data_IF_854580660695
#
_entry.id   IF_854580660695
#
_cell.length_a   1.000
_cell.length_b   1.000
_cell.length_c   1.000
_cell.angle_alpha   90.00
_cell.angle_beta   90.00
_cell.angle_gamma   90.00
#
_symmetry.space_group_name_H-M   'P 1'
#
loop_
_entity.id
_entity.type
_entity.pdbx_description
1 polymer ?
#
# COMPACT_ATOMS: atom_id res chain seq x y z
N UNK A 1 1.11 -48.38 -15.30
CA UNK A 1 1.84 -47.77 -15.90
C UNK A 1 2.60 -46.73 -15.18
N UNK A 2 3.59 -46.63 -15.15
CA UNK A 2 5.01 -46.08 -14.65
C UNK A 2 4.78 -44.22 -15.45
N UNK A 3 3.83 -43.70 -14.28
CA UNK A 3 3.90 -42.40 -14.77
C UNK A 3 5.48 -41.73 -14.47
N UNK A 4 5.77 -41.25 -15.53
CA UNK A 4 6.96 -40.84 -15.71
C UNK A 4 7.20 -39.26 -15.35
N UNK A 5 7.83 -39.44 -14.47
CA UNK A 5 7.93 -38.27 -12.82
C UNK A 5 8.77 -37.38 -13.17
N UNK A 6 7.62 -35.90 -13.44
CA UNK A 6 7.66 -35.09 -13.83
C UNK A 6 8.81 -34.02 -12.85
N UNK A 7 10.24 -33.79 -13.57
CA UNK A 7 11.41 -32.91 -13.04
C UNK A 7 11.55 -32.23 -12.95
N UNK A 8 11.99 -32.03 -11.37
CA UNK A 8 11.90 -30.68 -10.47
C UNK A 8 13.01 -30.04 -10.98
N UNK A 9 13.56 -28.76 -10.96
CA UNK A 9 14.73 -27.79 -10.78
C UNK A 9 14.27 -26.10 -9.87
N UNK A 10 15.14 -25.78 -9.31
CA UNK A 10 15.15 -25.11 -8.21
C UNK A 10 16.52 -23.94 -8.55
N UNK A 11 16.33 -23.15 -9.03
CA UNK A 11 17.39 -21.94 -9.04
C UNK A 11 16.89 -20.45 -8.04
N UNK A 12 18.09 -20.75 -7.14
CA UNK A 12 18.45 -19.59 -5.89
C UNK A 12 17.86 -20.54 -4.78
N UNK A 13 18.79 -20.68 -3.76
CA UNK A 13 18.85 -21.61 -2.75
C UNK A 13 18.68 -20.35 -1.84
N UNK A 14 17.70 -19.26 -1.36
CA UNK A 14 17.78 -18.39 -0.35
C UNK A 14 16.53 -19.39 0.39
N UNK A 15 16.29 -18.47 1.75
CA UNK A 15 15.05 -18.61 2.08
C UNK A 15 13.58 -19.39 1.48
N UNK A 16 12.98 -19.58 0.02
CA UNK A 16 12.53 -20.10 -0.53
C UNK A 16 12.49 -20.74 -1.06
N UNK A 17 13.62 -20.85 -2.17
CA UNK A 17 13.89 -21.49 -3.16
C UNK A 17 15.08 -23.06 -2.21
N UNK A 18 15.46 -22.67 -1.46
CA UNK A 18 15.81 -23.61 -0.17
C UNK A 18 14.87 -24.54 0.28
N UNK A 19 13.70 -23.75 0.83
CA UNK A 19 12.66 -24.15 1.59
C UNK A 19 12.22 -25.48 0.52
N UNK A 20 11.27 -24.43 -0.81
CA UNK A 20 10.77 -25.57 -1.64
C UNK A 20 11.68 -26.59 -1.72
N UNK A 21 13.17 -26.46 -2.47
CA UNK A 21 14.15 -27.81 -2.43
C UNK A 21 14.14 -28.83 -1.75
N UNK A 22 14.05 -28.51 -0.61
CA UNK A 22 13.87 -29.30 0.99
C UNK A 22 12.50 -29.79 0.60
N UNK A 23 10.99 -29.18 0.36
CA UNK A 23 9.96 -29.98 0.42
C UNK A 23 9.83 -30.76 -0.50
N UNK A 24 10.12 -30.63 -1.39
CA UNK A 24 10.28 -31.68 -2.19
C UNK A 24 10.86 -32.44 -2.84
N UNK A 25 12.12 -32.20 -1.97
CA UNK A 25 13.26 -34.03 -1.63
C UNK A 25 12.12 -34.51 -0.45
N UNK A 26 11.78 -33.75 0.05
CA UNK A 26 11.07 -34.55 1.49
C UNK A 26 9.53 -35.39 0.70
N UNK A 27 9.36 -34.88 -0.33
CA UNK A 27 8.06 -35.72 -0.73
C UNK A 27 8.72 -36.84 -1.97
N UNK A 28 10.11 -36.91 -2.44
CA UNK A 28 10.83 -38.04 -2.78
C UNK A 28 10.91 -37.37 -4.32
N UNK A 29 10.36 -36.08 -4.50
CA UNK A 29 10.84 -35.42 -5.89
C UNK A 29 12.34 -34.66 -5.45
N UNK A 30 13.46 -34.92 -5.68
CA UNK A 30 14.76 -34.47 -5.62
C UNK A 30 15.05 -34.03 -6.39
N UNK A 31 15.26 -32.33 -6.06
CA UNK A 31 15.71 -31.46 -7.63
C UNK A 31 16.79 -31.45 -7.60
N UNK A 32 17.12 -30.91 -9.46
CA UNK A 32 18.36 -30.83 -10.09
C UNK A 32 18.30 -28.77 -9.35
N UNK A 33 19.06 -28.81 -8.63
CA UNK A 33 19.56 -27.44 -8.06
C UNK A 33 20.52 -26.40 -8.47
N UNK A 34 20.63 -24.94 -8.43
CA UNK A 34 21.88 -23.87 -8.19
C UNK A 34 21.59 -22.99 -7.29
N UNK A 35 22.49 -22.11 -6.98
CA UNK A 35 22.85 -21.04 -6.46
C UNK A 35 23.88 -20.13 -6.81
N UNK A 36 23.95 -19.15 -6.84
CA UNK A 36 25.46 -18.64 -7.01
C UNK A 36 26.61 -18.56 -5.87
N UNK A 37 25.84 -18.78 -5.12
CA UNK A 37 26.56 -19.13 -3.50
C UNK A 37 27.34 -20.64 -3.57
N UNK A 38 28.89 -20.78 -3.33
CA UNK A 38 28.79 -21.88 -3.59
C UNK A 38 28.51 -22.83 -2.50
N UNK A 39 28.08 -24.25 -2.32
CA UNK A 39 27.68 -24.86 -1.33
C UNK A 39 26.29 -24.51 -0.75
N UNK A 40 25.80 -23.61 -1.38
CA UNK A 40 24.35 -23.55 -1.12
C UNK A 40 23.27 -24.68 -0.95
N UNK A 41 24.06 -25.94 -1.44
CA UNK A 41 23.11 -26.96 -1.43
C UNK A 41 23.22 -28.04 -0.17
N UNK A 42 24.33 -28.31 0.06
CA UNK A 42 25.52 -28.37 1.20
C UNK A 42 24.54 -28.52 2.68
N UNK A 43 23.94 -27.56 2.87
CA UNK A 43 23.23 -27.18 4.11
C UNK A 43 21.12 -27.71 3.70
N UNK A 44 21.29 -28.07 2.91
CA UNK A 44 19.56 -28.11 2.44
C UNK A 44 19.39 -30.28 2.73
N UNK A 45 18.45 -30.48 3.36
CA UNK A 45 18.60 -31.89 3.74
C UNK A 45 17.57 -32.51 2.97
N UNK A 46 18.16 -33.59 2.21
CA UNK A 46 17.86 -34.32 0.79
C UNK A 46 17.88 -33.85 -0.41
N UNK A 47 18.62 -32.82 -0.44
CA UNK A 47 18.83 -31.74 -1.14
C UNK A 47 20.34 -32.60 -2.18
N UNK A 48 20.39 -32.99 -3.07
CA UNK A 48 21.78 -33.23 -3.74
C UNK A 48 23.25 -32.07 -4.25
N UNK A 49 24.17 -32.17 -4.24
CA UNK A 49 25.09 -31.25 -4.89
C UNK A 49 24.49 -30.16 -5.95
N UNK A 50 24.61 -29.47 -5.69
CA UNK A 50 24.14 -27.87 -6.80
C UNK A 50 25.03 -28.26 -8.16
N UNK A 51 24.22 -28.32 -9.15
CA UNK A 51 24.73 -28.04 -10.43
C UNK A 51 25.32 -26.83 -10.91
N UNK A 52 26.50 -26.67 -12.19
CA UNK A 52 26.91 -26.04 -12.35
C UNK A 52 26.62 -24.16 -13.15
N UNK A 53 25.33 -24.30 -13.27
CA UNK A 53 24.44 -23.26 -14.21
C UNK A 53 23.24 -23.72 -13.97
N UNK A 54 22.23 -22.38 -13.99
CA UNK A 54 21.00 -22.20 -14.03
C UNK A 54 20.65 -23.24 -15.89
N UNK A 55 21.34 -23.07 -16.64
CA UNK A 55 20.98 -24.15 -17.83
C UNK A 55 21.32 -25.59 -17.56
N UNK A 56 22.10 -26.17 -16.61
CA UNK A 56 22.47 -27.22 -16.35
C UNK A 56 20.92 -27.84 -15.42
N UNK A 57 20.63 -26.66 -14.52
CA UNK A 57 19.19 -27.24 -14.08
C UNK A 57 17.98 -27.33 -15.37
N UNK A 58 17.93 -26.70 -15.99
CA UNK A 58 16.79 -26.21 -16.87
C UNK A 58 17.22 -27.86 -17.66
N UNK A 59 18.16 -28.21 -17.66
CA UNK A 59 18.15 -29.61 -18.77
C UNK A 59 17.89 -31.23 -18.47
N UNK A 60 18.08 -30.48 -16.88
CA UNK A 60 17.81 -31.80 -15.83
C UNK A 60 16.04 -31.64 -15.15
N UNK A 61 15.12 -30.47 -15.78
CA UNK A 61 14.09 -30.63 -15.09
C UNK A 61 12.98 -30.12 -16.51
N UNK A 62 11.54 -30.39 -15.93
CA UNK A 62 11.28 -30.49 -16.61
C UNK A 62 9.91 -28.92 -15.95
N UNK A 63 10.30 -28.57 -14.53
CA UNK A 63 9.59 -27.35 -14.31
C UNK A 63 10.56 -26.91 -13.14
N UNK A 64 10.97 -25.78 -13.66
CA UNK A 64 12.14 -24.84 -13.07
C UNK A 64 11.33 -24.04 -12.17
N UNK A 65 11.58 -24.05 -11.07
CA UNK A 65 11.39 -22.70 -9.99
C UNK A 65 12.47 -21.60 -10.06
N UNK A 66 12.71 -20.59 -10.10
CA UNK A 66 13.39 -19.87 -9.71
C UNK A 66 12.61 -18.76 -8.71
N UNK A 67 13.67 -18.50 -7.67
CA UNK A 67 13.51 -17.84 -6.38
C UNK A 67 14.46 -17.03 -5.94
N UNK A 68 14.80 -15.69 -6.85
CA UNK A 68 15.75 -14.80 -6.54
C UNK A 68 15.44 -13.45 -6.00
N UNK A 69 16.00 -12.28 -5.62
CA UNK A 69 15.82 -11.53 -4.86
C UNK A 69 15.02 -10.32 -5.88
N UNK A 70 15.66 -10.14 -7.15
CA UNK A 70 15.08 -9.03 -7.66
C UNK A 70 14.78 -9.41 -9.31
N UNK A 71 14.43 -8.50 -10.21
CA UNK A 71 14.22 -8.28 -11.77
C UNK A 71 14.96 -8.52 -11.93
N UNK A 72 16.66 -8.11 -12.16
CA UNK A 72 18.27 -8.19 -13.01
C UNK A 72 18.12 -9.67 -12.43
N UNK A 73 18.04 -10.53 -11.27
CA UNK A 73 18.75 -11.54 -11.13
C UNK A 73 17.52 -12.50 -11.68
N UNK A 74 16.60 -12.15 -11.80
CA UNK A 74 15.68 -13.06 -12.56
C UNK A 74 15.83 -13.05 -14.01
N UNK A 75 16.14 -11.94 -14.59
CA UNK A 75 16.40 -11.97 -16.30
C UNK A 75 17.95 -12.63 -16.36
N UNK A 76 18.79 -12.48 -15.60
CA UNK A 76 20.07 -13.06 -15.88
C UNK A 76 20.02 -14.74 -15.58
N UNK A 77 19.29 -15.15 -14.47
CA UNK A 77 18.88 -16.55 -14.23
C UNK A 77 18.37 -16.92 -15.81
N UNK A 78 17.07 -16.09 -15.78
CA UNK A 78 16.19 -16.99 -16.89
C UNK A 78 16.88 -16.54 -18.53
N UNK A 79 17.48 -15.75 -18.72
CA UNK A 79 17.89 -15.28 -20.14
C UNK A 79 19.48 -14.69 -20.36
N UNK A 80 19.93 -15.02 -18.88
CA UNK A 80 21.29 -14.81 -19.33
C UNK A 80 22.06 -15.87 -20.17
N UNK A 81 23.63 -15.79 -20.16
CA UNK A 81 23.92 -16.70 -21.60
C UNK A 81 23.86 -17.70 -20.39
N UNK A 82 24.16 -17.97 -19.76
CA UNK A 82 24.14 -19.38 -18.76
C UNK A 82 23.27 -19.48 -17.99
N UNK A 83 21.69 -19.10 -18.49
CA UNK A 83 20.59 -18.62 -18.32
C UNK A 83 19.44 -20.05 -18.53
N UNK A 84 18.56 -20.35 -17.78
CA UNK A 84 17.42 -21.40 -17.82
C UNK A 84 16.99 -21.83 -19.20
N UNK A 85 17.23 -20.63 -20.06
CA UNK A 85 16.57 -20.77 -21.63
C UNK A 85 17.86 -21.43 -22.10
N UNK A 86 19.01 -20.92 -21.85
CA UNK A 86 20.22 -21.67 -22.48
C UNK A 86 20.61 -23.41 -22.62
N UNK A 87 19.82 -23.71 -21.63
CA UNK A 87 19.61 -25.41 -21.42
C UNK A 87 18.04 -25.69 -21.42
N UNK A 88 17.40 -24.96 -21.82
CA UNK A 88 15.87 -25.38 -22.15
C UNK A 88 15.81 -25.80 -23.16
N UNK A 89 14.98 -27.40 -22.68
CA UNK A 89 14.15 -27.92 -23.75
C UNK A 89 12.37 -27.75 -24.03
N UNK A 90 11.69 -27.74 -25.41
CA UNK A 90 10.19 -27.12 -25.75
C UNK A 90 9.72 -27.81 -24.65
N UNK A 91 8.60 -27.15 -24.05
CA UNK A 91 7.96 -27.91 -22.73
C UNK A 91 8.29 -27.68 -21.21
N UNK A 92 9.70 -27.50 -21.09
CA UNK A 92 9.48 -26.72 -20.06
C UNK A 92 8.98 -25.78 -19.11
N UNK A 93 8.47 -25.64 -18.04
CA UNK A 93 7.71 -24.47 -17.62
C UNK A 93 8.71 -23.87 -16.14
N UNK A 94 8.88 -22.81 -16.74
CA UNK A 94 9.47 -21.60 -16.03
C UNK A 94 8.17 -21.37 -14.63
N UNK A 95 8.42 -21.62 -13.07
CA UNK A 95 7.75 -21.10 -11.97
C UNK A 95 8.52 -19.89 -11.27
N UNK A 96 8.04 -18.73 -11.67
CA UNK A 96 8.96 -17.35 -11.01
C UNK A 96 8.07 -16.92 -9.72
N UNK A 97 9.27 -17.32 -8.97
CA UNK A 97 8.54 -17.13 -6.99
C UNK A 97 8.90 -15.86 -6.72
N UNK A 98 9.92 -15.25 -7.34
CA UNK A 98 10.48 -13.67 -6.95
C UNK A 98 9.18 -12.46 -6.93
N UNK A 99 9.34 -11.96 -5.89
CA UNK A 99 8.38 -11.10 -6.34
C UNK A 99 8.98 -9.80 -7.07
N UNK A 100 7.97 -9.84 -8.14
CA UNK A 100 8.87 -8.34 -9.28
C UNK A 100 7.79 -7.86 -9.85
N UNK A 101 7.82 -6.70 -10.64
CA UNK A 101 7.09 -5.24 -11.21
C UNK A 101 6.07 -6.90 -12.25
N UNK A 102 4.78 -6.26 -12.79
CA UNK A 102 4.74 -7.09 -13.96
C UNK A 102 4.87 -6.20 -15.13
N UNK A 103 5.92 -5.51 -15.87
CA UNK A 103 6.21 -5.10 -17.04
C UNK A 103 7.42 -6.11 -17.43
N UNK A 104 7.89 -6.41 -16.24
CA UNK A 104 9.20 -7.70 -15.93
C UNK A 104 8.85 -8.58 -16.32
N UNK A 105 7.51 -9.47 -15.67
CA UNK A 105 6.69 -10.71 -15.77
C UNK A 105 6.47 -11.32 -17.02
N UNK A 106 5.97 -9.98 -17.78
CA UNK A 106 5.66 -10.24 -19.30
C UNK A 106 6.77 -10.21 -20.52
N UNK A 107 7.68 -9.36 -19.59
CA UNK A 107 8.61 -9.69 -20.34
C UNK A 107 9.61 -10.78 -20.69
N UNK A 108 9.40 -11.34 -18.96
CA UNK A 108 10.43 -13.06 -19.35
C UNK A 108 9.48 -14.10 -19.53
N UNK A 109 8.45 -13.60 -19.66
CA UNK A 109 7.14 -14.62 -20.23
C UNK A 109 6.85 -14.56 -21.68
N UNK A 110 7.62 -13.66 -22.23
CA UNK A 110 7.51 -13.65 -23.85
C UNK A 110 9.14 -14.26 -24.39
N UNK A 111 10.05 -13.88 -23.82
CA UNK A 111 11.12 -14.44 -23.75
C UNK A 111 11.44 -16.11 -23.78
N UNK A 112 10.13 -16.96 -22.85
CA UNK A 112 10.20 -18.10 -22.61
C UNK A 112 9.55 -18.35 -23.53
N UNK A 113 8.32 -18.00 -24.30
CA UNK A 113 7.44 -18.24 -25.32
C UNK A 113 8.33 -18.92 -26.77
N UNK A 114 9.37 -17.32 -26.27
CA UNK A 114 10.08 -17.55 -27.84
C UNK A 114 11.39 -18.75 -27.97
N UNK A 115 11.23 -19.32 -26.89
CA UNK A 115 11.69 -20.72 -26.58
C UNK A 115 11.12 -22.11 -26.19
N UNK A 116 9.70 -21.55 -26.91
CA UNK A 116 8.81 -22.44 -26.49
C UNK A 116 8.80 -23.64 -25.04
N UNK A 117 9.18 -22.29 -24.24
CA UNK A 117 9.20 -22.71 -22.59
C UNK A 117 8.08 -21.90 -21.91
N UNK A 118 6.99 -22.94 -21.12
CA UNK A 118 6.15 -22.30 -20.43
C UNK A 118 6.43 -21.21 -19.12
N UNK A 119 5.38 -20.51 -19.06
CA UNK A 119 5.95 -20.13 -17.82
C UNK A 119 4.80 -19.23 -17.10
N UNK A 120 4.73 -19.31 -15.69
CA UNK A 120 4.14 -18.98 -14.69
C UNK A 120 4.40 -17.87 -14.06
N UNK A 121 3.72 -17.06 -13.42
CA UNK A 121 4.04 -16.24 -12.21
C UNK A 121 3.71 -16.68 -10.96
N UNK A 122 4.12 -16.98 -9.99
CA UNK A 122 3.92 -17.23 -8.87
C UNK A 122 4.18 -16.64 -7.19
N UNK A 123 3.56 -16.35 -7.07
CA UNK A 123 3.73 -15.38 -5.39
C UNK A 123 3.45 -16.50 -4.23
N UNK A 124 4.06 -16.14 -3.24
CA UNK A 124 4.59 -17.34 -2.07
C UNK A 124 4.14 -16.55 -0.68
N UNK A 125 3.45 -17.06 0.12
CA UNK A 125 2.91 -16.78 1.16
C UNK A 125 3.22 -17.64 2.48
N UNK A 126 3.74 -17.29 4.13
CA UNK A 126 4.42 -16.74 4.28
C UNK A 126 6.21 -17.83 3.87
N UNK A 127 6.89 -17.44 3.43
CA UNK A 127 8.07 -17.50 2.91
C UNK A 127 8.81 -18.01 4.51
N UNK A 128 8.74 -17.86 5.31
CA UNK A 128 9.33 -18.18 6.75
C UNK A 128 9.03 -19.80 6.67
N UNK A 129 7.78 -20.04 6.13
CA UNK A 129 7.41 -21.79 6.57
C UNK A 129 7.79 -22.64 4.72
N UNK A 130 8.52 -21.87 4.22
CA UNK A 130 9.27 -22.64 2.97
C UNK A 130 9.57 -24.07 2.89
N UNK A 131 10.23 -24.55 4.36
CA UNK A 131 11.20 -25.80 4.26
C UNK A 131 9.82 -26.90 4.79
N UNK A 132 8.66 -26.49 5.57
CA UNK A 132 7.72 -27.28 6.35
C UNK A 132 6.49 -27.30 5.45
N UNK A 133 6.95 -27.30 4.04
CA UNK A 133 5.73 -27.16 3.10
C UNK A 133 4.34 -26.67 3.66
N UNK A 134 4.06 -25.45 4.15
CA UNK A 134 3.41 -23.99 4.53
C UNK A 134 3.02 -23.11 3.91
N UNK A 135 3.63 -22.95 2.53
CA UNK A 135 3.67 -21.85 2.02
C UNK A 135 2.48 -22.11 0.73
N UNK A 136 1.55 -21.27 0.64
CA UNK A 136 0.69 -21.13 -0.26
C UNK A 136 1.67 -20.45 -1.64
N UNK A 137 0.87 -21.01 -2.74
CA UNK A 137 1.85 -20.54 -4.41
C UNK A 137 0.37 -20.25 -4.98
N UNK A 138 0.34 -18.74 -5.40
CA UNK A 138 -0.50 -17.92 -5.78
C UNK A 138 0.12 -17.88 -7.38
N UNK A 139 -0.63 -18.52 -8.40
CA UNK A 139 -0.39 -18.66 -9.83
C UNK A 139 -0.95 -17.48 -10.48
N UNK A 140 -0.13 -16.80 -11.88
CA UNK A 140 -1.38 -16.73 -12.41
C UNK A 140 -0.09 -17.54 -13.88
N UNK A 141 -0.93 -17.84 -15.15
CA UNK A 141 -0.81 -17.87 -16.32
C UNK A 141 -1.76 -18.99 -16.74
N UNK A 142 -1.32 -19.62 -17.88
CA UNK A 142 -2.37 -20.36 -18.64
C UNK A 142 -2.48 -21.70 -18.49
N UNK A 143 -3.71 -22.11 -18.28
CA UNK A 143 -4.63 -23.57 -17.84
C UNK A 143 -3.96 -24.28 -17.59
N UNK A 144 -3.17 -24.73 -19.15
CA UNK A 144 -2.59 -25.92 -19.14
C UNK A 144 -0.80 -25.87 -18.79
N UNK A 145 -0.07 -25.11 -19.14
CA UNK A 145 0.97 -24.96 -18.51
C UNK A 145 0.66 -24.90 -16.69
N UNK A 146 -0.55 -24.68 -16.39
CA UNK A 146 -0.62 -24.82 -14.66
C UNK A 146 -1.15 -26.26 -14.74
N UNK A 147 -1.70 -26.98 -15.07
CA UNK A 147 -2.08 -28.11 -15.43
C UNK A 147 -0.92 -29.70 -15.37
N UNK A 148 0.04 -28.59 -16.41
CA UNK A 148 1.19 -29.46 -16.45
C UNK A 148 2.40 -29.38 -14.81
N UNK A 149 2.46 -28.30 -14.30
CA UNK A 149 2.83 -27.85 -13.21
C UNK A 149 2.99 -28.27 -12.22
N UNK A 150 1.26 -28.51 -11.71
CA UNK A 150 0.55 -28.73 -11.06
C UNK A 150 1.01 -30.20 -10.05
N UNK A 151 1.58 -30.94 -10.48
CA UNK A 151 2.20 -32.05 -9.82
C UNK A 151 3.29 -31.98 -8.63
N UNK A 152 4.23 -31.17 -9.54
CA UNK A 152 5.56 -30.40 -8.65
C UNK A 152 5.24 -29.58 -7.60
N UNK A 153 4.20 -28.43 -8.24
CA UNK A 153 3.68 -27.70 -7.06
C UNK A 153 3.05 -28.39 -5.97
N UNK A 154 2.39 -29.22 -5.92
CA UNK A 154 1.48 -29.63 -5.13
C UNK A 154 2.58 -30.52 -3.74
N UNK A 155 3.70 -30.49 -4.36
CA UNK A 155 5.29 -31.46 -3.50
C UNK A 155 5.70 -30.88 -2.74
N UNK A 156 5.73 -29.22 -2.93
CA UNK A 156 6.19 -28.28 -1.93
C UNK A 156 5.12 -27.13 -1.02
N UNK A 157 4.05 -26.53 -2.24
CA UNK A 157 3.14 -26.24 -1.50
C UNK A 157 2.41 -26.55 -0.44
N UNK A 158 1.11 -26.15 0.64
CA UNK A 158 0.61 -26.32 1.13
C UNK A 158 -1.21 -26.24 0.45
N UNK A 159 -0.96 -25.27 -0.17
CA UNK A 159 -2.42 -24.99 -1.21
C UNK A 159 -1.70 -24.14 -2.39
N UNK A 160 -2.17 -24.31 -3.86
CA UNK A 160 -1.52 -23.86 -4.87
C UNK A 160 -3.48 -23.08 -5.27
N UNK A 161 -3.34 -22.13 -5.43
CA UNK A 161 -4.32 -20.90 -5.50
C UNK A 161 -4.20 -20.36 -7.36
N UNK A 162 -5.28 -20.86 -8.67
CA UNK A 162 -4.68 -19.97 -9.52
C UNK A 162 -5.57 -19.49 -9.52
N UNK A 163 -5.23 -17.74 -9.60
CA UNK A 163 -6.15 -16.64 -9.64
C UNK A 163 -6.30 -15.97 -10.93
N UNK A 164 -5.96 -16.85 -12.12
CA UNK A 164 -5.79 -15.91 -13.84
C UNK A 164 -5.22 -16.20 -14.27
N UNK A 165 -5.09 -15.27 -15.69
CA UNK A 165 -3.88 -15.14 -16.40
C UNK A 165 -2.57 -14.79 -15.80
N UNK A 166 -1.96 -14.95 -16.94
CA UNK A 166 -0.35 -14.26 -16.76
C UNK A 166 -0.72 -12.99 -16.02
N UNK A 167 0.50 -12.73 -14.96
CA UNK A 167 0.33 -11.59 -13.94
C UNK A 167 -0.43 -11.67 -12.83
N UNK A 168 -1.87 -12.28 -13.11
CA UNK A 168 -2.57 -12.63 -11.78
C UNK A 168 -2.09 -13.19 -10.51
N UNK A 169 -1.09 -13.73 -10.76
CA UNK A 169 -0.23 -14.26 -9.46
C UNK A 169 0.37 -13.25 -8.74
N UNK A 170 1.19 -12.32 -9.03
CA UNK A 170 2.13 -11.56 -8.69
C UNK A 170 0.68 -10.11 -8.77
N UNK A 171 0.19 -10.11 -9.25
CA UNK A 171 -0.73 -8.89 -9.24
C UNK A 171 -1.31 -8.78 -7.58
N UNK A 172 -1.99 -10.34 -7.56
CA UNK A 172 -2.64 -11.07 -5.90
C UNK A 172 -1.92 -10.85 -4.78
N UNK A 173 -0.19 -11.38 -5.48
CA UNK A 173 0.71 -11.10 -4.12
C UNK A 173 0.93 -9.47 -3.92
N UNK A 174 1.29 -8.83 -4.51
CA UNK A 174 1.38 -7.47 -4.19
C UNK A 174 0.09 -6.83 -3.10
N UNK A 175 -1.17 -6.97 -3.72
CA UNK A 175 -1.85 -6.93 -3.33
C UNK A 175 -2.43 -7.46 -2.13
N UNK A 176 -1.79 -8.42 -1.91
CA UNK A 176 -2.11 -9.25 -0.24
C UNK A 176 -1.00 -8.44 0.58
N UNK A 177 0.50 -7.83 -0.15
CA UNK A 177 0.75 -7.24 0.91
C UNK A 177 0.58 -5.63 1.19
N UNK A 178 0.06 -4.99 0.59
CA UNK A 178 -0.46 -4.14 0.72
C UNK A 178 -1.16 -3.94 1.87
N UNK A 179 -2.03 -4.78 1.79
CA UNK A 179 -2.99 -5.53 3.14
C UNK A 179 -2.56 -5.95 4.21
N UNK A 180 -1.03 -6.23 4.38
CA UNK A 180 -0.46 -6.91 5.59
C UNK A 180 0.85 -6.08 5.95
N UNK A 181 1.03 -4.89 5.14
CA UNK A 181 1.98 -3.69 5.69
C UNK A 181 1.13 -2.80 5.67
N UNK A 182 0.13 -2.18 5.24
CA UNK A 182 -1.17 -1.39 5.34
C UNK A 182 -1.38 -1.61 7.07
N UNK A 183 -1.84 -2.90 7.33
CA UNK A 183 -2.17 -3.06 8.76
C UNK A 183 -1.04 -2.96 9.81
N UNK A 184 0.23 -3.33 9.58
CA UNK A 184 1.27 -3.22 10.46
C UNK A 184 1.48 -1.94 10.49
N UNK A 185 1.76 -1.06 9.41
CA UNK A 185 1.22 0.81 9.80
C UNK A 185 -0.20 1.38 11.03
N UNK A 186 -1.22 0.76 10.68
CA UNK A 186 -2.36 1.17 11.25
C UNK A 186 -1.73 0.33 12.74
N UNK A 187 -1.57 -0.52 12.69
CA UNK A 187 -1.13 -1.29 14.29
C UNK A 187 -0.32 -0.22 14.93
N UNK A 188 1.16 -0.20 14.26
CA UNK A 188 1.90 0.97 14.78
C UNK A 188 1.18 2.20 15.09
N UNK A 189 0.70 3.28 14.47
CA UNK A 189 -0.12 3.98 14.45
C UNK A 189 -0.83 3.93 16.21
N UNK A 190 -1.92 3.00 16.73
CA UNK A 190 -2.26 2.79 17.23
C UNK A 190 -2.04 2.56 18.65
N UNK A 191 -0.76 1.79 18.27
CA UNK A 191 0.26 1.56 19.53
C UNK A 191 1.07 2.77 20.14
N UNK A 192 1.46 3.82 18.91
CA UNK A 192 1.48 4.69 19.44
C UNK A 192 1.01 6.17 20.15
N UNK A 193 -0.15 6.00 19.54
CA UNK A 193 -1.45 6.74 20.35
C UNK A 193 -1.89 5.84 21.52
N UNK A 194 -2.20 4.73 21.91
CA UNK A 194 -2.35 4.29 22.81
C UNK A 194 -1.33 4.14 24.13
N UNK A 195 0.21 4.37 23.45
CA UNK A 195 1.09 4.34 24.57
C UNK A 195 1.33 5.97 25.04
N UNK A 196 1.20 6.77 24.12
CA UNK A 196 1.04 8.33 24.21
C UNK A 196 -0.12 8.74 25.38
N UNK A 197 -1.30 8.31 25.78
CA UNK A 197 -2.04 7.86 26.42
C UNK A 197 -1.78 6.97 27.68
N UNK A 198 -0.65 6.29 28.06
CA UNK A 198 -0.61 6.09 28.91
C UNK A 198 -0.85 4.32 29.19
N UNK A 199 -1.92 3.99 27.64
CA UNK A 199 -1.95 2.52 27.32
C UNK A 199 -0.81 1.25 27.30
N UNK A 200 -0.39 0.93 28.28
CA UNK A 200 0.29 -0.19 27.70
C UNK A 200 0.27 -1.33 26.42
N UNK A 201 0.87 -1.27 24.90
CA UNK A 201 0.47 -2.05 24.15
C UNK A 201 -0.09 -3.02 23.90
N UNK A 202 0.65 -3.97 24.82
CA UNK A 202 -0.13 -5.57 25.08
C UNK A 202 -1.15 -5.49 25.84
N UNK A 203 -1.79 -4.48 26.38
CA UNK A 203 -3.14 -4.48 26.39
C UNK A 203 -4.36 -3.99 25.35
N UNK A 204 -3.88 -3.03 24.74
CA UNK A 204 -4.25 -2.84 23.04
C UNK A 204 -4.33 -3.78 22.35
N UNK A 205 -3.74 -5.16 22.67
CA UNK A 205 -3.50 -6.49 21.69
C UNK A 205 -4.04 -7.36 22.33
N UNK A 206 -4.43 -7.30 23.46
CA UNK A 206 -5.41 -7.95 24.23
C UNK A 206 -6.99 -7.64 23.96
N UNK A 207 -6.55 -6.35 24.10
CA UNK A 207 -8.71 -6.14 23.58
C UNK A 207 -8.76 -6.16 21.90
N UNK A 208 -7.93 -5.97 20.95
CA UNK A 208 -8.19 -6.29 19.75
C UNK A 208 -8.01 -8.17 19.15
N UNK A 209 -7.54 -8.99 20.41
CA UNK A 209 -7.79 -10.13 19.88
C UNK A 209 -8.80 -10.75 20.29
N UNK A 210 -9.77 -9.91 21.79
CA UNK A 210 -10.70 -10.75 21.99
C UNK A 210 -11.97 -10.18 21.64
N UNK A 211 -11.49 -8.57 20.55
CA UNK A 211 -13.07 -8.17 20.54
C UNK A 211 -12.99 -9.09 18.39
N UNK A 212 -11.49 -9.19 18.02
CA UNK A 212 -11.45 -9.52 16.50
C UNK A 212 -10.62 -11.03 16.74
N UNK A 213 -10.80 -12.03 17.13
CA UNK A 213 -10.30 -14.13 17.56
C UNK A 213 -10.03 -14.04 15.87
N UNK A 214 -8.88 -14.14 15.60
CA UNK A 214 -8.49 -14.51 14.23
C UNK A 214 -8.04 -13.50 13.19
N UNK A 215 -8.62 -12.70 13.69
CA UNK A 215 -8.22 -11.11 12.62
C UNK A 215 -9.19 -11.03 11.29
N UNK A 216 -10.42 -11.17 11.83
CA UNK A 216 -11.63 -11.22 10.66
C UNK A 216 -12.03 -9.83 10.59
N UNK A 217 -11.81 -9.01 10.91
CA UNK A 217 -12.16 -7.58 10.71
C UNK A 217 -11.13 -7.01 9.56
N UNK A 218 -9.73 -7.68 9.34
CA UNK A 218 -8.62 -7.62 8.62
C UNK A 218 -9.78 -8.02 6.85
N UNK A 219 -10.16 -8.87 7.03
CA UNK A 219 -10.62 -9.39 5.81
C UNK A 219 -12.49 -8.84 5.55
N UNK A 220 -12.96 -8.55 6.85
CA UNK A 220 -14.39 -8.27 7.06
C UNK A 220 -15.00 -7.39 5.65
N UNK A 221 -14.49 -6.13 5.38
CA UNK A 221 -14.72 -5.34 4.30
C UNK A 221 -14.61 -6.23 2.91
N UNK A 222 -13.47 -7.23 2.61
CA UNK A 222 -13.44 -8.19 1.68
C UNK A 222 -14.87 -8.70 1.17
N UNK A 223 -15.27 -9.36 2.48
CA UNK A 223 -16.51 -10.22 2.69
C UNK A 223 -17.60 -9.46 3.22
N UNK A 224 -17.48 -8.48 3.20
CA UNK A 224 -19.05 -7.50 2.66
C UNK A 224 -19.49 -7.47 1.50
N UNK A 225 -18.44 -7.17 -0.03
CA UNK A 225 -18.83 -7.22 -0.69
C UNK A 225 -19.45 -8.63 -1.33
N UNK A 226 -20.27 -7.54 -2.49
CA UNK A 226 -21.36 -8.45 -3.28
C UNK A 226 -21.26 -9.34 -4.44
N UNK A 227 -21.62 -10.31 -5.02
CA UNK A 227 -21.10 -10.70 -6.05
C UNK A 227 -20.64 -10.35 -7.51
N UNK A 228 -21.21 -8.71 -7.06
CA UNK A 228 -20.46 -7.79 -7.97
C UNK A 228 -18.99 -7.51 -7.63
N UNK A 229 -18.94 -7.71 -6.34
CA UNK A 229 -17.66 -7.05 -6.24
C UNK A 229 -17.65 -5.51 -5.47
N UNK A 230 -18.99 -5.40 -5.20
CA UNK A 230 -19.05 -4.00 -4.40
C UNK A 230 -19.84 -3.87 -3.17
N UNK A 231 -19.58 -2.97 -2.22
CA UNK A 231 -19.87 -2.87 -0.76
C UNK A 231 -21.97 -2.50 -0.90
N UNK A 232 -22.80 -3.30 -0.39
CA UNK A 232 -23.86 -2.71 -0.89
C UNK A 232 -24.20 -1.51 -0.22
N UNK A 233 -25.09 -0.53 -0.52
CA UNK A 233 -24.98 0.86 0.13
C UNK A 233 -25.77 0.65 1.59
N UNK A 234 -26.77 0.03 1.60
CA UNK A 234 -27.79 0.15 2.73
C UNK A 234 -26.34 -0.49 4.16
N UNK A 235 -25.94 -1.19 3.55
CA UNK A 235 -24.55 -1.92 4.76
C UNK A 235 -23.42 -0.44 5.13
N UNK A 236 -23.08 -0.28 3.89
CA UNK A 236 -22.36 0.76 3.81
C UNK A 236 -22.95 2.44 4.72
N UNK A 237 -24.11 3.35 4.41
CA UNK A 237 -24.71 3.99 5.25
C UNK A 237 -24.99 3.98 6.44
N UNK A 238 -24.92 2.14 7.08
CA UNK A 238 -25.21 2.19 8.46
C UNK A 238 -24.05 2.18 8.69
N UNK A 239 -22.95 1.26 8.53
CA UNK A 239 -21.49 1.47 9.06
C UNK A 239 -20.64 3.15 8.75
N UNK A 240 -20.96 3.94 7.92
CA UNK A 240 -20.58 5.49 8.01
C UNK A 240 -20.76 6.16 8.69
N UNK A 241 -21.54 6.55 9.37
CA UNK A 241 -22.02 7.50 10.95
C UNK A 241 -20.58 6.90 12.57
N UNK A 242 -20.31 5.51 12.28
CA UNK A 242 -19.50 5.31 13.67
C UNK A 242 -18.50 4.95 13.27
N UNK A 243 -18.16 5.10 12.04
CA UNK A 243 -16.64 4.84 11.00
C UNK A 243 -16.09 6.20 11.30
N UNK A 244 -16.99 7.15 10.96
CA UNK A 244 -16.68 8.62 10.50
C UNK A 244 -16.55 9.27 12.03
N UNK A 245 -17.15 8.84 13.27
CA UNK A 245 -17.28 9.16 14.52
C UNK A 245 -16.02 8.72 15.75
N UNK A 246 -15.55 7.47 15.14
CA UNK A 246 -14.25 6.77 16.19
C UNK A 246 -13.06 7.23 15.37
N UNK A 247 -13.27 7.92 14.16
CA UNK A 247 -11.71 8.00 13.87
C UNK A 247 -12.07 9.57 14.25
N UNK A 248 -12.68 10.22 13.81
CA UNK A 248 -12.63 11.40 14.73
C UNK A 248 -11.87 11.55 16.22
N UNK A 249 -12.77 10.79 17.01
CA UNK A 249 -11.95 10.60 18.32
C UNK A 249 -10.89 10.63 18.33
N UNK A 250 -10.28 9.18 17.52
CA UNK A 250 -8.80 9.20 17.42
C UNK A 250 -8.02 10.45 17.26
N UNK A 251 -8.49 11.14 16.15
CA UNK A 251 -7.95 12.37 15.47
C UNK A 251 -7.59 13.11 16.64
N UNK A 252 -9.06 13.24 17.41
CA UNK A 252 -8.84 14.60 18.34
C UNK A 252 -7.58 14.18 19.59
N UNK A 253 -7.78 13.02 19.94
CA UNK A 253 -6.66 12.53 20.89
C UNK A 253 -5.42 12.64 20.45
N UNK A 254 -5.00 12.63 18.88
CA UNK A 254 -3.80 11.84 18.86
C UNK A 254 -3.27 13.72 18.61
N UNK A 255 -3.73 14.77 18.27
CA UNK A 255 -3.57 16.11 18.75
C UNK A 255 -3.30 16.79 19.93
N UNK A 256 -4.35 16.22 20.51
CA UNK A 256 -4.08 16.48 22.28
C UNK A 256 -2.44 15.71 22.61
N UNK A 257 -2.04 14.30 22.48
CA UNK A 257 -1.23 13.67 22.87
C UNK A 257 0.15 14.42 21.89
N UNK A 258 0.02 14.84 20.75
CA UNK A 258 1.54 14.69 20.26
C UNK A 258 1.79 13.82 19.23
N UNK A 259 0.79 13.13 18.37
CA UNK A 259 1.21 11.76 18.11
C UNK A 259 0.53 12.02 16.42
N UNK A 260 1.38 11.65 15.55
CA UNK A 260 1.38 11.40 14.74
C UNK A 260 0.66 10.54 14.02
N UNK A 261 -0.56 10.43 13.34
CA UNK A 261 -1.47 9.29 12.78
C UNK A 261 -2.03 9.51 11.57
N UNK A 262 -1.22 9.75 10.91
CA UNK A 262 -1.41 9.92 9.40
C UNK A 262 -2.16 9.14 8.59
N UNK A 263 -2.16 7.60 9.10
CA UNK A 263 -3.27 6.49 8.05
C UNK A 263 -4.28 6.36 8.76
N UNK A 264 -4.65 7.59 10.09
CA UNK A 264 -5.85 7.62 10.93
C UNK A 264 -6.67 9.22 9.81
N UNK A 265 -6.04 9.52 9.89
CA UNK A 265 -6.38 11.01 8.99
C UNK A 265 -6.77 10.31 7.70
N UNK A 266 -6.11 10.14 6.39
CA UNK A 266 -6.48 9.37 5.33
C UNK A 266 -8.01 8.58 5.48
N UNK A 267 -7.75 7.65 6.49
CA UNK A 267 -8.65 7.17 6.59
C UNK A 267 -10.36 7.89 6.66
N UNK A 268 -9.76 8.68 7.94
CA UNK A 268 -11.36 9.65 8.04
C UNK A 268 -11.53 10.33 7.12
N UNK A 269 -11.19 10.89 6.10
CA UNK A 269 -11.40 11.87 5.35
C UNK A 269 -11.72 11.05 3.81
N UNK A 270 -11.82 9.87 4.16
CA UNK A 270 -12.17 8.57 3.07
C UNK A 270 -13.27 7.77 3.30
N UNK A 271 -13.97 8.07 4.60
CA UNK A 271 -14.97 6.92 5.07
C UNK A 271 -15.99 6.76 4.06
N UNK A 272 -16.34 7.98 3.07
CA UNK A 272 -17.14 7.33 2.28
C UNK A 272 -17.10 6.63 0.84
N UNK A 273 -15.82 6.77 0.61
CA UNK A 273 -14.92 6.55 -0.60
C UNK A 273 -14.50 4.73 -0.44
N UNK A 274 -14.12 4.75 1.03
CA UNK A 274 -13.71 3.08 1.29
C UNK A 274 -15.23 2.50 1.39
N UNK A 275 -16.10 2.75 1.57
CA UNK A 275 -17.62 2.20 1.57
C UNK A 275 -18.39 2.36 0.81
N UNK A 276 -17.75 2.49 -0.33
CA UNK A 276 -18.01 2.38 -1.88
C UNK A 276 -19.55 3.62 -2.17
N UNK A 277 -19.64 4.45 -1.35
CA UNK A 277 -20.73 5.34 -1.11
C UNK A 277 -20.79 7.06 -1.79
N UNK A 278 -21.56 7.11 -2.27
CA UNK A 278 -21.55 8.37 -3.20
C UNK A 278 -20.85 9.40 -1.90
N UNK A 279 -19.75 10.38 -2.42
CA UNK A 279 -19.58 11.43 -1.75
C UNK A 279 -20.66 12.50 -1.19
N UNK A 280 -21.33 12.48 -0.44
CA UNK A 280 -22.14 13.48 0.19
C UNK A 280 -22.04 14.87 -0.40
N UNK A 281 -22.82 15.43 -1.72
CA UNK A 281 -22.77 17.17 -1.16
C UNK A 281 -24.08 17.25 -0.82
N UNK A 282 -24.52 17.85 0.13
CA UNK A 282 -25.73 17.75 1.67
C UNK A 282 -26.63 18.87 0.14
N UNK A 283 -27.68 18.97 0.05
CA UNK A 283 -28.61 20.24 -0.70
C UNK A 283 -28.61 20.87 0.15
N UNK A 284 -27.71 21.70 -0.17
CA UNK A 284 -27.37 23.28 0.80
C UNK A 284 -27.52 23.93 -0.25
N UNK A 285 -27.79 25.28 0.40
CA UNK A 285 -27.81 26.49 -0.77
C UNK A 285 -25.95 26.79 -0.73
N UNK A 286 -26.03 27.31 -2.00
CA UNK A 286 -24.56 27.80 -2.10
C UNK A 286 -24.12 28.77 -1.57
N UNK A 287 -24.81 29.32 -0.79
CA UNK A 287 -24.48 30.30 0.63
C UNK A 287 -24.11 29.49 2.30
N UNK A 288 -24.93 28.36 2.13
CA UNK A 288 -24.88 27.89 3.48
C UNK A 288 -23.58 26.42 3.56
N UNK A 289 -23.36 26.24 2.05
CA UNK A 289 -22.14 25.47 1.50
C UNK A 289 -21.02 26.13 2.04
N UNK A 290 -20.84 27.55 1.64
CA UNK A 290 -20.27 28.67 1.98
C UNK A 290 -19.74 28.80 2.92
N UNK A 291 -20.77 29.25 3.84
CA UNK A 291 -20.08 29.53 5.32
C UNK A 291 -19.89 28.42 6.31
N UNK A 292 -20.57 26.90 5.58
CA UNK A 292 -20.06 25.96 6.72
C UNK A 292 -18.31 25.43 6.16
N UNK A 293 -17.51 25.82 4.75
CA UNK A 293 -17.05 25.77 4.43
C UNK A 293 -15.71 26.45 4.70
N UNK A 294 -16.27 27.76 5.11
CA UNK A 294 -15.07 28.78 5.70
C UNK A 294 -14.99 28.48 7.31
N UNK A 295 -16.08 27.82 8.03
CA UNK A 295 -16.07 27.95 9.68
C UNK A 295 -14.80 26.51 9.40
N UNK A 296 -14.97 25.58 8.62
CA UNK A 296 -13.92 24.40 8.59
C UNK A 296 -12.61 25.16 7.70
N UNK A 297 -12.38 26.02 7.30
CA UNK A 297 -11.11 26.42 6.60
C UNK A 297 -10.79 27.63 7.98
N UNK A 298 -11.60 28.18 8.66
CA UNK A 298 -10.71 28.88 9.88
C UNK A 298 -11.00 29.46 10.85
N UNK A 299 -12.15 28.04 11.24
CA UNK A 299 -12.25 27.97 12.33
C UNK A 299 -13.80 27.98 13.08
N UNK A 300 -14.58 27.30 13.88
CA UNK A 300 -15.81 27.15 14.17
C UNK A 300 -16.31 28.95 14.83
N UNK A 301 -17.09 29.23 14.18
CA UNK A 301 -17.82 30.63 14.12
C UNK A 301 -17.43 31.39 13.41
N UNK A 302 -16.22 31.66 12.35
CA UNK A 302 -15.72 32.30 11.79
C UNK A 302 -17.27 33.09 10.90
N UNK A 303 -17.46 32.08 10.31
CA UNK A 303 -19.08 32.30 9.09
C UNK A 303 -20.20 33.57 10.02
N UNK A 304 -20.00 33.53 11.15
CA UNK A 304 -20.97 34.53 12.12
C UNK A 304 -20.22 35.92 12.03
N UNK A 305 -19.13 36.07 11.82
CA UNK A 305 -18.59 37.20 10.88
C UNK A 305 -18.69 37.82 10.18
N UNK A 306 -19.03 37.12 9.16
CA UNK A 306 -19.76 37.79 7.77
C UNK A 306 -21.09 38.60 7.64
N UNK A 307 -20.29 39.48 6.69
CA UNK A 307 -21.54 40.64 6.46
C UNK A 307 -22.88 40.13 6.59
N UNK A 308 -23.69 40.25 7.10
CA UNK A 308 -25.31 39.94 6.71
C UNK A 308 -25.83 40.37 5.43
N UNK A 309 -25.20 41.83 5.06
CA UNK A 309 -25.66 42.33 3.50
C UNK A 309 -25.13 41.42 2.38
N UNK A 310 -26.23 41.16 1.47
CA UNK A 310 -25.65 40.82 0.27
C UNK A 310 -25.30 41.69 -0.67
N UNK A 311 -23.81 41.38 -1.10
CA UNK A 311 -23.38 41.92 -2.30
C UNK A 311 -22.53 41.33 -3.07
N UNK A 312 -21.99 41.82 -4.20
CA UNK A 312 -22.11 40.46 -5.38
C UNK A 312 -20.34 40.17 -4.94
N UNK A 313 -19.33 40.90 -4.04
CA UNK A 313 -18.09 40.73 -3.47
C UNK A 313 -18.41 39.34 -2.35
N UNK A 314 -19.30 39.64 -1.44
CA UNK A 314 -19.39 38.73 -0.43
C UNK A 314 -20.56 37.46 -1.19
N UNK A 315 -20.79 37.57 -1.72
CA UNK A 315 -21.84 36.40 -2.39
C UNK A 315 -21.17 35.68 -3.31
N UNK A 316 -20.11 36.19 -4.21
CA UNK A 316 -18.97 35.56 -4.51
C UNK A 316 -17.99 34.69 -3.88
N UNK A 317 -17.54 35.31 -2.95
CA UNK A 317 -16.31 34.94 -1.69
C UNK A 317 -17.52 33.54 -1.27
N UNK A 318 -18.72 33.68 -0.55
CA UNK A 318 -19.33 32.87 0.14
C UNK A 318 -19.87 31.59 -0.55
N UNK A 319 -20.59 31.64 -1.99
CA UNK A 319 -21.10 30.81 -2.13
C UNK A 319 -20.06 30.24 -3.35
N UNK A 320 -19.09 30.94 -3.91
CA UNK A 320 -18.47 30.07 -5.14
C UNK A 320 -17.29 29.53 -4.53
N UNK A 321 -16.39 30.93 -4.04
CA UNK A 321 -14.85 30.31 -3.59
C UNK A 321 -15.25 29.46 -2.34
N UNK A 322 -16.07 29.73 -1.26
CA UNK A 322 -16.04 28.21 -0.59
C UNK A 322 -17.14 26.87 -0.67
N UNK A 323 -18.16 27.78 -1.16
CA UNK A 323 -19.15 26.59 -1.63
C UNK A 323 -19.05 26.04 -2.92
N UNK A 324 -18.20 26.44 -3.85
CA UNK A 324 -17.95 24.81 -5.16
C UNK A 324 -16.65 25.15 -4.84
N UNK A 325 -15.57 26.03 -4.72
CA UNK A 325 -14.21 25.59 -4.85
C UNK A 325 -13.88 25.12 -3.57
N UNK A 326 -14.15 25.48 -2.64
CA UNK A 326 -13.27 25.04 -1.08
C UNK A 326 -13.88 23.89 -0.68
N UNK A 327 -15.29 23.72 -0.88
CA UNK A 327 -16.16 22.66 -0.44
C UNK A 327 -16.07 21.37 -1.61
N UNK A 328 -15.21 21.40 -2.98
CA UNK A 328 -15.56 20.40 -3.60
C UNK A 328 -15.06 18.84 -3.31
N UNK A 329 -15.58 17.92 -3.37
CA UNK A 329 -14.48 16.15 -3.11
C UNK A 329 -13.67 16.47 -4.27
N UNK A 330 -12.27 16.02 -3.73
CA UNK A 330 -11.41 15.84 -4.16
C UNK A 330 -10.16 15.82 -3.61
N UNK A 331 -9.82 17.25 -3.22
CA UNK A 331 -8.87 17.36 -2.01
C UNK A 331 -9.27 17.63 -0.69
N UNK A 332 -8.35 17.43 0.51
CA UNK A 332 -8.59 17.98 1.83
C UNK A 332 -8.74 18.97 2.00
N UNK A 333 -8.96 19.66 2.91
CA UNK A 333 -9.03 21.46 3.62
C UNK A 333 -7.31 21.67 3.31
N UNK A 334 -7.09 20.44 4.09
CA UNK A 334 -5.15 20.68 4.10
C UNK A 334 -4.48 20.67 3.05
N UNK A 335 -4.89 20.03 1.99
CA UNK A 335 -4.39 19.53 0.54
C UNK A 335 -4.69 21.32 -0.37
N UNK A 336 -6.11 21.46 -0.39
CA UNK A 336 -6.03 22.87 -0.88
C UNK A 336 -5.01 23.94 0.17
N UNK A 337 -5.26 24.07 1.80
CA UNK A 337 -4.14 24.85 2.38
C UNK A 337 -2.86 24.87 1.81
N UNK A 338 -2.44 24.16 1.53
CA UNK A 338 -0.82 23.75 1.33
C UNK A 338 -0.85 24.35 -0.11
N UNK A 339 -1.60 24.50 -1.15
CA UNK A 339 -1.88 24.69 -2.38
C UNK A 339 -2.05 26.28 -2.28
N UNK A 340 -2.52 26.69 -1.44
CA UNK A 340 -3.02 28.24 -1.34
C UNK A 340 -1.73 28.76 -0.74
N UNK A 341 -0.88 28.47 0.47
CA UNK A 341 0.06 28.68 0.78
C UNK A 341 1.30 28.93 0.23
N UNK A 342 1.38 28.16 -0.91
CA UNK A 342 2.23 27.96 -2.33
C UNK A 342 2.46 28.84 -2.89
N UNK A 343 1.04 29.07 -3.10
CA UNK A 343 0.51 30.14 -4.37
C UNK A 343 0.97 31.68 -3.34
N UNK A 344 0.67 32.12 -1.92
CA UNK A 344 0.62 33.03 -1.58
C UNK A 344 2.14 33.31 -1.29
N UNK A 345 2.99 32.31 -1.05
CA UNK A 345 4.08 32.41 -0.82
C UNK A 345 5.01 32.99 -2.14
N UNK A 346 4.64 32.49 -3.42
CA UNK A 346 5.28 32.52 -4.70
C UNK A 346 4.61 33.60 -5.05
N UNK A 347 3.42 34.60 -4.68
CA UNK A 347 3.01 36.19 -4.50
C UNK A 347 3.77 36.73 -3.56
N UNK A 348 4.60 36.36 -2.69
CA UNK A 348 4.75 37.36 -1.93
C UNK A 348 4.01 38.08 -0.75
N UNK A 349 3.14 37.50 -0.39
CA UNK A 349 1.80 37.99 -0.07
C UNK A 349 2.03 37.56 1.37
N UNK A 350 2.47 38.40 2.59
CA UNK A 350 2.70 37.81 3.93
C UNK A 350 1.52 38.06 4.50
N UNK A 351 0.74 38.97 4.20
CA UNK A 351 -0.75 39.20 4.40
C UNK A 351 -1.85 38.05 4.54
N UNK A 352 -1.85 37.55 3.36
CA UNK A 352 -2.44 36.60 2.85
C UNK A 352 -2.13 35.15 3.82
N UNK A 353 -0.66 34.54 3.32
CA UNK A 353 0.05 33.62 4.53
C UNK A 353 -0.13 33.75 5.78
N UNK A 354 -0.55 35.27 6.52
CA UNK A 354 -1.06 34.98 7.64
C UNK A 354 -2.22 34.65 8.27
N UNK A 355 -3.56 34.70 7.15
CA UNK A 355 -4.42 34.92 7.00
C UNK A 355 -4.55 32.70 6.86
N UNK A 356 -4.26 32.47 6.14
CA UNK A 356 -3.65 30.91 6.00
C UNK A 356 -3.32 30.46 7.03
N UNK A 357 -2.50 30.97 7.43
CA UNK A 357 -1.21 29.93 8.83
C UNK A 357 -2.58 29.86 10.06
N UNK A 358 -3.26 31.25 9.96
CA UNK A 358 -4.42 31.18 11.45
C UNK A 358 -5.22 30.19 11.79
N UNK A 359 -6.04 29.90 9.99
CA UNK A 359 -6.70 28.83 9.71
C UNK A 359 -6.30 27.35 9.75
N UNK A 360 -4.97 27.67 9.25
CA UNK A 360 -4.38 26.15 9.62
C UNK A 360 -4.03 25.63 11.09
N UNK A 361 -3.89 26.27 11.90
CA UNK A 361 -3.47 26.50 13.28
C UNK A 361 -5.08 26.30 14.28
N UNK A 362 -5.97 26.98 13.86
CA UNK A 362 -7.56 26.70 14.19
C UNK A 362 -8.10 25.42 14.09
N UNK A 363 -8.26 25.20 12.42
CA UNK A 363 -8.32 23.53 12.02
C UNK A 363 -7.23 22.52 12.64
N UNK A 364 -6.04 22.34 13.02
CA UNK A 364 -5.31 21.63 13.66
C UNK A 364 -5.00 21.15 12.34
N UNK A 365 -4.93 21.74 11.07
CA UNK A 365 -4.10 21.18 10.12
C UNK A 365 -2.47 21.28 10.19
N UNK A 366 -1.59 21.80 10.93
CA UNK A 366 -0.49 22.27 10.52
C UNK A 366 0.27 22.39 11.80
N UNK A 367 0.96 21.87 11.84
CA UNK A 367 1.76 21.97 13.25
C UNK A 367 2.91 23.40 13.06
N UNK A 368 2.81 24.34 14.20
CA UNK A 368 3.85 25.74 14.23
C UNK A 368 5.48 24.98 13.37
N UNK A 369 5.98 24.08 13.60
CA UNK A 369 7.11 23.08 13.18
C UNK A 369 7.27 22.87 11.69
N UNK A 370 5.74 22.07 11.30
CA UNK A 370 5.45 22.09 10.31
C UNK A 370 5.47 23.40 9.01
N UNK A 371 4.84 24.48 9.47
CA UNK A 371 4.58 25.36 8.76
C UNK A 371 6.02 26.37 8.48
N UNK A 372 6.90 26.34 9.41
CA UNK A 372 8.20 26.90 9.15
C UNK A 372 8.86 25.94 8.58
N UNK A 373 8.94 24.53 8.63
CA UNK A 373 9.72 23.87 7.76
C UNK A 373 9.05 24.07 6.09
N UNK A 374 7.55 24.03 5.98
CA UNK A 374 7.60 24.25 4.47
C UNK A 374 7.84 26.33 4.00
N UNK A 375 7.77 26.98 4.69
CA UNK A 375 8.77 28.02 4.66
C UNK A 375 10.19 28.12 4.19
N UNK A 376 10.88 27.22 4.65
CA UNK A 376 12.29 26.90 4.29
C UNK A 376 12.32 25.78 3.40
N UNK A 377 11.50 25.19 2.54
CA UNK A 377 11.01 24.23 1.81
C UNK A 377 10.91 25.17 0.39
N UNK A 378 9.49 26.35 0.80
CA UNK A 378 9.35 27.14 -0.50
C UNK A 378 10.76 28.00 -0.83
N UNK A 379 11.55 28.19 -0.01
CA UNK A 379 12.32 28.82 0.08
C UNK A 379 13.60 29.13 -1.17
N UNK A 380 13.36 27.67 -1.72
CA UNK A 380 14.41 26.89 -2.95
C UNK A 380 13.71 27.26 -3.85
N UNK A 381 12.25 27.09 -4.20
CA UNK A 381 11.00 27.79 -5.19
C UNK A 381 10.81 28.33 -5.35
N UNK A 382 10.27 29.39 -4.86
CA UNK A 382 9.65 30.74 -4.52
C UNK A 382 10.57 31.84 -4.49
N UNK A 383 11.76 31.68 -4.25
CA UNK A 383 13.47 32.24 -3.53
C UNK A 383 13.35 33.08 -2.36
N UNK A 384 14.56 33.44 -2.01
CA UNK A 384 14.55 33.88 -0.42
C UNK A 384 14.07 35.26 -0.27
N UNK A 385 13.23 35.98 -1.12
CA UNK A 385 12.74 37.47 -0.78
C UNK A 385 11.28 36.88 -0.31
N UNK A 386 10.84 36.11 -1.68
CA UNK A 386 9.09 35.99 -1.48
C UNK A 386 9.03 35.01 -0.13
N UNK A 387 9.93 33.94 0.37
CA UNK A 387 9.86 33.11 1.39
C UNK A 387 10.11 33.89 2.66
N UNK A 388 10.99 35.22 2.51
CA UNK A 388 11.23 36.07 4.00
C UNK A 388 9.86 36.65 4.36
N UNK A 389 9.26 37.01 3.37
CA UNK A 389 7.75 37.47 3.23
C UNK A 389 6.71 36.19 3.85
N UNK A 390 6.84 35.34 3.32
CA UNK A 390 6.19 34.14 3.56
C UNK A 390 6.45 33.34 5.41
N UNK A 391 7.60 33.58 5.52
CA UNK A 391 8.07 33.60 7.07
C UNK A 391 7.45 34.68 8.12
N UNK A 392 7.60 35.88 7.48
CA UNK A 392 6.94 36.80 8.07
C UNK A 392 5.62 36.61 8.59
N UNK A 393 4.85 36.18 7.93
CA UNK A 393 3.76 35.82 7.57
C UNK A 393 3.08 35.11 8.49
N UNK A 394 3.76 33.73 8.46
CA UNK A 394 4.12 32.53 9.71
C UNK A 394 4.10 32.90 11.16
N UNK A 395 5.24 33.44 11.02
CA UNK A 395 5.58 33.98 12.43
C UNK A 395 4.38 35.06 13.32
N UNK A 396 4.24 36.06 12.61
CA UNK A 396 2.98 36.90 13.10
C UNK A 396 1.48 36.21 13.17
N UNK A 397 1.16 35.24 12.55
CA UNK A 397 0.40 34.17 13.13
C UNK A 397 0.42 33.27 14.28
N UNK A 398 1.32 32.94 14.40
CA UNK A 398 1.97 32.16 15.56
C UNK A 398 1.94 32.81 17.34
N UNK A 399 2.55 34.17 16.55
CA UNK A 399 2.12 35.20 17.51
C UNK A 399 0.70 35.56 18.35
N UNK A 400 0.18 35.40 17.40
CA UNK A 400 -1.61 36.10 17.61
C UNK A 400 -2.31 34.56 18.18
N UNK A 401 -2.09 33.62 17.75
CA UNK A 401 -2.82 31.98 17.95
C UNK A 401 -2.16 31.87 19.62
N UNK A 402 -0.78 32.02 19.86
CA UNK A 402 -0.51 32.22 20.93
C UNK A 402 -1.05 33.21 22.11
N UNK A 403 -1.84 34.48 21.99
CA UNK A 403 -2.64 35.28 22.58
C UNK A 403 -3.42 34.90 22.90
N UNK A 404 -4.41 34.40 22.03
CA UNK A 404 -5.92 34.01 21.83
C UNK A 404 -5.75 32.85 23.17
N UNK A 405 -4.86 32.13 23.34
CA UNK A 405 -5.05 30.84 24.45
C UNK A 405 -4.63 31.26 25.75
N UNK A 406 -4.29 32.56 26.20
CA UNK A 406 -3.89 32.95 27.33
C UNK A 406 -5.51 33.75 27.68
#
# INVERSE_FOLDING_TARGET
MTHTEVRAGVVGLGMIGGGVAVSLARRGRVPAVYDIRPKAADALPGVDGQLGSPADVAKASDVVMVAVVDANQARAVIAGPDGVLAGAQPGLTVVLLSTIALPVVHELAQLCAEHEVGFLDCGVTPGDKAAENGMVAILGGDDAIVSAAMPVLRDWAKKVVHCGPLGAGMATKIARNIVTYGSWRTVHEAAALAGAAGVDPAKLAEVIDTADPEGRTLLQLLRMRDAAGEIPEALGRKIEPLMSKDLAAAWDLAAELGVDIPLADVARTRVRDTLDLPLEQPERTPRERGLAAMDAVYGEGFSQNMPGDSTPFTDTTTEHLFGEVWARPGLSIRDRRLLVLGATAALGRPDLVRIQVGGALAARELTPAQLREAALQLAYYVGWGNATATHQGIEAALADFTQEKK
#
